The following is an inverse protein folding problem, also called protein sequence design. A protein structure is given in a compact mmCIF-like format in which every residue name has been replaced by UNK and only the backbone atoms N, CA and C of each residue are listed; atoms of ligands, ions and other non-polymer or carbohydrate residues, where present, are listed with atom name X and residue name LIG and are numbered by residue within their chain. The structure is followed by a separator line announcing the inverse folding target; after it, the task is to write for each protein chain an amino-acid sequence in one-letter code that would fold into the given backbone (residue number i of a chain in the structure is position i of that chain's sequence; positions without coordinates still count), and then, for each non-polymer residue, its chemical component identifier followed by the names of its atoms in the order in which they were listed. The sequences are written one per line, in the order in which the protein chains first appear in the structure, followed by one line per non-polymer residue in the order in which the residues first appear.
data_IF_074542328196
#
_entry.id   IF_074542328196
#
_cell.length_a   1.000
_cell.length_b   1.000
_cell.length_c   1.000
_cell.angle_alpha   90.00
_cell.angle_beta   90.00
_cell.angle_gamma   90.00
#
_symmetry.space_group_name_H-M   'P 1'
#
loop_
_entity.id
_entity.type
_entity.pdbx_description
1 polymer ?
#
# COMPACT_ATOMS: atom_id res chain seq x y z
N UNK A 1 -14.78 24.12 -13.46
CA UNK A 1 -14.11 24.46 -11.78
C UNK A 1 -13.10 23.70 -12.26
N UNK A 2 -11.47 24.28 -12.37
CA UNK A 2 -10.64 23.48 -12.65
C UNK A 2 -10.57 22.33 -11.93
N UNK A 3 -9.85 21.24 -12.60
CA UNK A 3 -9.96 19.85 -12.73
C UNK A 3 -8.62 20.12 -11.38
N UNK A 4 -8.70 20.14 -10.04
CA UNK A 4 -7.58 19.80 -9.43
C UNK A 4 -7.28 18.59 -9.05
N UNK A 5 -6.09 18.53 -10.24
CA UNK A 5 -5.48 16.91 -9.81
C UNK A 5 -5.48 16.59 -8.23
N UNK A 6 -5.67 15.47 -8.03
CA UNK A 6 -5.49 15.26 -6.70
C UNK A 6 -3.61 15.04 -6.76
N UNK A 7 -2.74 15.39 -6.01
CA UNK A 7 -1.55 15.24 -5.43
C UNK A 7 -1.48 14.84 -4.15
N UNK A 8 -0.11 14.04 -4.32
CA UNK A 8 0.24 12.97 -3.04
C UNK A 8 1.09 13.98 -2.43
N UNK A 9 0.55 13.97 -0.93
CA UNK A 9 1.21 14.37 0.54
C UNK A 9 2.50 13.97 0.29
N UNK A 10 3.45 14.32 -0.27
CA UNK A 10 4.95 14.48 0.12
C UNK A 10 5.46 14.50 1.08
N UNK A 11 5.40 15.16 2.22
CA UNK A 11 5.69 15.36 3.59
C UNK A 11 4.74 13.43 4.36
N UNK A 12 4.10 13.03 4.08
CA UNK A 12 2.96 12.41 5.11
C UNK A 12 3.57 11.18 4.15
N UNK A 13 3.87 10.82 2.67
CA UNK A 13 4.77 9.47 2.60
C UNK A 13 5.87 9.13 2.79
N UNK A 14 6.69 10.43 2.72
CA UNK A 14 8.43 10.36 3.23
C UNK A 14 8.31 10.21 5.19
N UNK A 15 7.76 10.73 5.53
CA UNK A 15 7.16 10.43 7.51
C UNK A 15 7.26 9.22 7.29
N UNK A 16 6.11 8.33 6.56
CA UNK A 16 5.51 7.01 6.53
C UNK A 16 6.76 5.84 5.86
N UNK A 17 7.02 6.31 4.84
CA UNK A 17 8.05 5.05 4.21
C UNK A 17 9.29 5.29 5.38
N UNK A 18 9.97 6.59 5.81
CA UNK A 18 10.88 6.57 7.35
C UNK A 18 10.61 5.48 8.57
N UNK A 19 9.36 5.58 8.86
CA UNK A 19 8.96 4.58 9.66
C UNK A 19 9.46 3.24 9.34
N UNK A 20 9.18 2.96 8.03
CA UNK A 20 8.54 1.76 7.40
C UNK A 20 10.56 1.19 7.29
N UNK A 21 10.77 2.26 7.19
CA UNK A 21 12.92 1.78 6.96
C UNK A 21 13.21 1.50 8.17
N UNK A 22 12.96 2.29 9.00
CA UNK A 22 13.76 2.22 10.53
C UNK A 22 12.96 0.62 11.00
N UNK A 23 11.92 0.52 10.96
CA UNK A 23 11.33 -0.89 11.46
C UNK A 23 11.83 -2.11 10.61
N UNK A 24 12.25 -2.07 9.21
CA UNK A 24 12.55 -3.03 8.69
C UNK A 24 14.52 -2.82 9.07
N UNK A 25 15.02 -2.46 9.31
CA UNK A 25 16.48 -2.40 9.89
C UNK A 25 16.20 -2.78 11.73
N UNK A 26 14.73 -3.16 11.88
CA UNK A 26 15.20 -3.79 13.78
C UNK A 26 14.80 -5.35 13.43
N UNK A 27 15.31 -6.14 14.40
CA UNK A 27 15.58 -7.45 14.19
C UNK A 27 14.20 -7.95 15.05
N UNK A 28 12.77 -7.28 15.11
CA UNK A 28 11.97 -7.64 16.48
C UNK A 28 11.46 -8.33 15.82
N UNK A 29 10.51 -7.95 13.87
CA UNK A 29 9.17 -8.59 13.79
C UNK A 29 9.34 -9.68 12.23
N UNK A 30 10.88 -9.83 12.15
CA UNK A 30 11.08 -10.94 10.79
C UNK A 30 11.16 -9.89 9.39
N UNK A 31 11.32 -8.24 9.65
CA UNK A 31 10.89 -7.67 8.30
C UNK A 31 12.43 -7.68 7.80
N UNK A 32 13.57 -7.88 8.92
CA UNK A 32 14.99 -7.68 8.64
C UNK A 32 15.16 -8.68 7.64
N UNK A 33 14.84 -10.04 7.67
CA UNK A 33 15.08 -11.34 7.13
C UNK A 33 14.78 -10.90 5.75
N UNK A 34 13.95 -10.29 5.07
CA UNK A 34 13.76 -9.85 3.51
C UNK A 34 14.43 -8.88 3.16
N UNK A 35 15.08 -8.45 1.68
CA UNK A 35 15.61 -7.62 1.33
C UNK A 35 15.04 -6.84 0.30
N UNK A 36 13.85 -7.57 -0.06
CA UNK A 36 12.98 -6.65 -0.87
C UNK A 36 11.45 -6.92 -0.38
N UNK A 37 10.56 -6.12 -0.99
CA UNK A 37 8.93 -6.05 -0.27
C UNK A 37 8.30 -5.84 -1.49
N UNK A 38 7.74 -6.35 -1.64
CA UNK A 38 6.60 -6.06 -2.74
C UNK A 38 5.14 -5.97 -2.22
N UNK A 39 4.27 -5.22 -2.61
CA UNK A 39 2.64 -4.60 -2.42
C UNK A 39 2.25 -4.07 -3.92
N UNK A 40 1.16 -5.33 -4.36
CA UNK A 40 0.96 -5.20 -5.69
C UNK A 40 -1.06 -5.15 -5.15
N UNK A 41 -1.42 -4.21 -5.35
CA UNK A 41 -2.77 -3.88 -5.32
C UNK A 41 -3.70 -3.84 -6.55
N UNK A 42 -4.85 -4.29 -6.26
CA UNK A 42 -5.70 -4.75 -7.39
C UNK A 42 -7.28 -4.72 -6.76
N UNK A 43 -8.35 -4.75 -7.95
CA UNK A 43 -9.53 -4.41 -7.43
C UNK A 43 -9.73 -6.36 -6.16
N UNK A 44 -10.71 -5.86 -5.25
CA UNK A 44 -10.92 -6.83 -4.21
C UNK A 44 -12.23 -6.22 -4.15
N UNK A 45 -13.50 -7.35 -3.76
CA UNK A 45 -14.07 -7.54 -2.91
C UNK A 45 -14.38 -7.62 -1.07
N UNK A 46 -12.96 -7.72 -1.04
CA UNK A 46 -12.69 -7.68 0.55
C UNK A 46 -11.94 -6.39 0.52
N UNK A 47 -12.59 -4.93 1.46
CA UNK A 47 -12.15 -3.82 1.24
C UNK A 47 -11.06 -3.64 2.91
N UNK A 48 -11.01 -4.71 3.37
CA UNK A 48 -9.90 -5.05 4.53
C UNK A 48 -8.63 -5.73 4.82
N UNK A 49 -7.80 -5.76 2.79
CA UNK A 49 -6.78 -6.24 2.79
C UNK A 49 -5.70 -5.53 3.49
N UNK A 50 -4.45 -5.90 3.58
CA UNK A 50 -3.22 -5.18 3.83
C UNK A 50 -2.77 -4.26 2.80
N UNK A 51 -2.92 -4.87 1.74
CA UNK A 51 -2.47 -3.81 0.38
C UNK A 51 -3.34 -2.88 0.34
N UNK A 52 -4.47 -2.43 1.10
CA UNK A 52 -5.38 -1.53 1.03
C UNK A 52 -4.69 -0.83 1.69
N UNK A 53 -4.82 -1.20 3.59
CA UNK A 53 -3.94 -0.84 4.37
C UNK A 53 -2.89 0.11 4.37
N UNK A 54 -2.02 -0.44 3.48
CA UNK A 54 -0.73 0.11 3.13
C UNK A 54 -1.02 1.38 2.21
N UNK A 55 -1.75 1.60 1.24
CA UNK A 55 -2.17 2.00 0.45
C UNK A 55 -2.60 3.47 0.76
N UNK A 56 -3.52 3.12 2.17
CA UNK A 56 -4.36 3.93 2.39
C UNK A 56 -3.59 4.90 3.47
N UNK A 57 -2.32 3.84 3.96
CA UNK A 57 -1.19 4.65 5.10
C UNK A 57 -0.34 5.09 4.47
N UNK A 58 0.07 4.45 3.02
CA UNK A 58 1.34 5.12 2.91
C UNK A 58 1.12 6.59 2.23
N UNK A 59 -0.30 6.29 1.21
CA UNK A 59 -0.23 7.23 0.05
C UNK A 59 -1.41 7.99 0.39
N UNK A 60 -2.19 7.99 1.41
CA UNK A 60 -3.71 8.61 1.75
C UNK A 60 -4.98 7.76 0.82
N UNK A 61 -4.56 7.17 -0.17
CA UNK A 61 -5.43 6.54 -1.31
C UNK A 61 -5.18 5.18 -1.42
N UNK A 62 -6.39 4.28 -2.05
CA UNK A 62 -6.18 3.40 -2.34
C UNK A 62 -5.94 3.33 -3.90
N UNK A 63 -4.74 2.46 -4.76
CA UNK A 63 -4.14 2.79 -6.12
C UNK A 63 -4.61 1.67 -6.85
N UNK A 64 -5.44 1.08 -7.14
CA UNK A 64 -5.57 -0.34 -8.05
C UNK A 64 -5.07 -0.30 -9.28
N UNK A 65 -4.27 -1.54 -9.76
CA UNK A 65 -3.26 -2.18 -10.35
C UNK A 65 -2.02 -1.01 -10.42
N UNK A 66 -1.19 -1.30 -9.41
CA UNK A 66 0.00 -0.41 -8.89
C UNK A 66 0.93 -1.73 -8.12
N UNK A 67 1.78 -1.68 -8.65
CA UNK A 67 3.18 -2.61 -7.43
C UNK A 67 4.18 -1.16 -7.14
N UNK A 68 4.29 -1.31 -6.11
CA UNK A 68 5.14 -0.56 -4.98
C UNK A 68 6.77 -1.74 -4.23
N UNK A 69 7.49 -1.76 -5.22
CA UNK A 69 8.77 -2.60 -4.82
C UNK A 69 9.79 -1.66 -3.90
N UNK A 70 9.34 -2.21 -2.63
CA UNK A 70 10.81 -1.60 -1.59
C UNK A 70 12.38 -2.09 -1.92
N UNK A 71 13.05 -1.57 -1.99
CA UNK A 71 14.33 -2.48 -1.65
C UNK A 71 15.17 -1.53 -0.52
N UNK A 72 16.50 -2.24 -0.02
CA UNK A 72 16.92 -1.20 0.47
C UNK A 72 17.95 0.00 0.01
N UNK A 73 17.88 -0.16 -0.92
CA UNK A 73 18.67 1.14 -1.71
C UNK A 73 17.74 1.80 -3.12
N UNK A 74 16.67 1.29 -2.95
CA UNK A 74 15.71 2.29 -4.03
C UNK A 74 13.96 1.65 -3.69
N UNK A 75 13.57 2.28 -4.11
CA UNK A 75 12.01 1.79 -4.32
C UNK A 75 11.21 2.16 -5.74
N UNK A 76 10.57 1.54 -6.70
CA UNK A 76 10.08 1.22 -7.49
C UNK A 76 8.83 1.26 -7.77
N UNK A 77 7.73 2.42 -8.54
CA UNK A 77 6.23 2.29 -8.30
C UNK A 77 6.05 2.16 -10.10
N UNK A 78 5.38 0.89 -9.71
CA UNK A 78 4.53 0.47 -11.27
C UNK A 78 3.33 1.09 -11.32
N UNK A 79 2.82 2.30 -12.39
CA UNK A 79 1.54 2.61 -12.62
C UNK A 79 1.32 2.85 -13.86
N UNK A 80 0.10 3.30 -13.98
CA UNK A 80 -0.37 3.69 -15.31
C UNK A 80 0.60 5.03 -15.57
N UNK A 81 -0.23 5.97 -17.10
CA UNK A 81 0.18 7.45 -17.03
C UNK A 81 -0.30 7.97 -15.80
N UNK A 82 -1.57 8.24 -15.50
CA UNK A 82 -2.16 8.99 -14.64
C UNK A 82 -1.46 8.99 -13.20
N UNK A 83 -1.39 7.44 -12.67
CA UNK A 83 -0.24 7.36 -11.33
C UNK A 83 0.69 8.20 -11.47
N UNK A 84 1.68 7.38 -12.50
CA UNK A 84 2.89 7.93 -12.71
C UNK A 84 2.97 9.78 -12.26
N UNK A 85 1.94 10.21 -12.64
CA UNK A 85 2.17 11.57 -12.57
C UNK A 85 1.42 12.00 -11.02
N UNK A 86 0.83 11.59 -10.51
CA UNK A 86 -0.21 11.17 -9.19
C UNK A 86 1.64 11.20 -8.11
N UNK A 87 1.90 10.12 -8.29
CA UNK A 87 3.57 9.91 -7.71
C UNK A 87 4.76 10.49 -7.71
N UNK A 88 4.81 11.78 -8.86
CA UNK A 88 5.61 12.90 -9.56
C UNK A 88 6.42 13.05 -8.28
N UNK A 89 5.32 14.07 -7.41
CA UNK A 89 6.18 14.76 -6.46
C UNK A 89 6.94 14.22 -5.36
N UNK A 90 6.92 12.66 -4.91
CA UNK A 90 7.60 12.03 -4.12
C UNK A 90 9.21 11.42 -5.26
N UNK A 91 8.74 11.18 -6.59
CA UNK A 91 10.26 10.65 -7.33
C UNK A 91 11.36 11.74 -6.93
N UNK A 92 12.67 10.90 -6.49
CA UNK A 92 13.65 11.43 -6.35
C UNK A 92 15.05 10.74 -6.58
N UNK A 93 16.00 11.31 -6.68
CA UNK A 93 17.37 10.67 -7.26
C UNK A 93 18.22 10.55 -5.91
N UNK A 94 18.17 11.03 -5.40
CA UNK A 94 18.71 10.83 -3.44
C UNK A 94 17.92 10.71 -2.40
N UNK A 95 18.48 10.02 -1.24
CA UNK A 95 17.75 9.55 0.18
C UNK A 95 17.08 10.80 0.53
N UNK A 96 16.40 10.66 1.37
CA UNK A 96 15.21 11.59 1.86
C UNK A 96 15.30 10.70 3.52
N UNK A 97 15.93 11.26 4.09
CA UNK A 97 16.25 11.08 5.71
C UNK A 97 16.75 9.10 5.44
N UNK A 98 15.50 8.28 5.86
CA UNK A 98 16.10 7.09 5.58
C UNK A 98 15.53 5.90 4.70
N UNK A 99 14.80 7.00 3.78
CA UNK A 99 13.95 6.67 2.37
C UNK A 99 15.58 6.79 1.12
N UNK A 100 14.90 5.64 0.40
CA UNK A 100 16.10 5.75 -0.30
C UNK A 100 15.47 5.91 -1.76
N UNK A 101 16.05 6.43 -3.24
CA UNK A 101 15.39 7.18 -3.81
C UNK A 101 14.29 6.77 -4.54
N UNK A 102 12.96 7.11 -5.19
CA UNK A 102 11.82 6.65 -5.61
C UNK A 102 12.01 7.07 -6.77
N UNK A 103 11.78 6.17 -7.90
CA UNK A 103 11.33 6.07 -8.86
C UNK A 103 9.99 5.60 -9.33
N UNK A 104 9.16 5.95 -10.87
CA UNK A 104 8.00 5.46 -11.01
C UNK A 104 8.73 4.80 -12.36
N UNK A 105 7.80 3.36 -12.91
CA UNK A 105 7.64 2.84 -13.95
C UNK A 105 6.55 3.06 -14.89
N UNK A 106 6.16 3.12 -15.84
CA UNK A 106 5.06 3.58 -16.58
C UNK A 106 4.99 2.17 -17.55
N UNK A 107 3.64 1.51 -16.65
CA UNK A 107 2.76 0.35 -17.18
C UNK A 107 2.91 0.64 -18.93
N UNK A 108 3.31 -0.30 -19.42
CA UNK A 108 3.19 -1.58 -20.80
C UNK A 108 1.94 -1.97 -21.46
N UNK A 109 0.92 -1.51 -21.56
CA UNK A 109 -0.32 -2.41 -22.24
C UNK A 109 0.12 -3.16 -23.27
N UNK A 110 1.28 -3.29 -23.99
CA UNK A 110 0.85 -3.67 -25.42
C UNK A 110 1.59 -5.22 -24.97
N UNK A 111 2.89 -5.39 -24.68
CA UNK A 111 3.34 -6.63 -23.76
C UNK A 111 2.87 -7.45 -22.29
N UNK A 112 1.49 -6.74 -22.18
CA UNK A 112 0.93 -6.93 -21.00
C UNK A 112 1.95 -6.62 -19.54
N UNK A 113 2.81 -5.64 -19.59
CA UNK A 113 3.51 -5.16 -18.34
C UNK A 113 4.94 -6.38 -18.36
N UNK A 114 4.87 -7.44 -19.14
CA UNK A 114 6.00 -8.18 -19.34
C UNK A 114 7.46 -8.13 -18.77
N UNK A 115 7.38 -6.58 -19.52
CA UNK A 115 9.44 -5.96 -19.56
C UNK A 115 9.38 -5.43 -18.19
N UNK A 116 8.54 -5.08 -17.52
CA UNK A 116 8.43 -4.15 -16.05
C UNK A 116 8.77 -5.23 -15.65
N UNK A 117 7.90 -6.07 -15.62
CA UNK A 117 7.98 -7.55 -14.18
C UNK A 117 9.20 -7.95 -14.24
N UNK A 118 10.07 -8.20 -15.66
CA UNK A 118 11.10 -8.61 -15.94
C UNK A 118 11.99 -8.05 -14.92
N UNK A 119 12.29 -6.71 -15.21
CA UNK A 119 12.70 -5.76 -14.40
C UNK A 119 12.72 -5.39 -13.10
N UNK A 120 11.23 -5.73 -12.54
CA UNK A 120 11.29 -5.51 -11.15
C UNK A 120 11.70 -7.24 -10.96
N UNK A 121 11.71 -7.97 -10.88
CA UNK A 121 12.25 -9.54 -10.61
C UNK A 121 13.75 -9.01 -10.49
N UNK A 122 14.35 -8.13 -11.92
CA UNK A 122 16.09 -8.71 -11.79
C UNK A 122 16.34 -7.56 -10.28
N UNK A 123 15.97 -6.32 -9.85
CA UNK A 123 15.99 -5.66 -9.20
C UNK A 123 15.77 -6.51 -7.88
N UNK A 124 14.83 -7.53 -7.51
CA UNK A 124 14.55 -8.51 -6.23
C UNK A 124 15.43 -9.33 -6.23
N UNK A 125 15.78 -10.35 -7.40
CA UNK A 125 17.17 -11.48 -7.71
C UNK A 125 18.43 -10.13 -7.69
N UNK A 126 18.73 -9.39 -7.71
CA UNK A 126 19.38 -8.80 -7.63
C UNK A 126 19.80 -7.93 -5.86
N UNK A 127 19.00 -7.62 -5.34
CA UNK A 127 19.07 -7.22 -3.94
C UNK A 127 18.94 -8.96 -3.11
N UNK A 128 18.83 -10.23 -3.61
CA UNK A 128 18.75 -11.05 -3.24
C UNK A 128 17.84 -11.56 -1.63
N UNK A 129 17.89 -13.07 -1.34
CA UNK A 129 16.67 -13.52 -0.36
C UNK A 129 15.56 -13.39 -0.98
N UNK A 130 14.84 -14.45 -0.29
CA UNK A 130 13.47 -14.07 -0.58
C UNK A 130 12.35 -12.91 -0.41
N UNK A 131 11.30 -12.56 -1.23
CA UNK A 131 10.33 -11.92 -1.31
C UNK A 131 9.50 -11.59 -0.09
N UNK A 132 9.37 -10.21 0.55
CA UNK A 132 8.62 -9.99 1.56
C UNK A 132 7.59 -9.55 0.59
N UNK A 133 6.15 -10.03 1.05
CA UNK A 133 4.73 -9.45 0.80
C UNK A 133 3.55 -10.52 1.19
N UNK A 134 2.23 -10.35 0.73
CA UNK A 134 1.15 -10.57 1.49
C UNK A 134 0.63 -11.41 0.95
N UNK A 135 1.25 -12.95 1.51
CA UNK A 135 0.81 -14.09 0.52
C UNK A 135 -0.49 -14.13 0.28
N UNK A 136 -1.64 -13.79 1.52
CA UNK A 136 -2.60 -14.91 1.53
C UNK A 136 -4.03 -13.85 0.39
N UNK A 137 -3.56 -12.93 0.38
CA UNK A 137 -4.42 -11.44 -0.49
C UNK A 137 -4.40 -12.30 -1.76
N UNK A 138 -5.78 -11.93 -2.17
CA UNK A 138 -6.42 -12.08 -3.81
C UNK A 138 -6.92 -11.25 -4.45
N UNK A 139 -6.49 -10.58 -5.52
CA UNK A 139 -7.48 -9.67 -6.07
C UNK A 139 -8.02 -9.90 -7.42
N UNK A 140 -9.17 -9.23 -7.84
CA UNK A 140 -10.13 -9.64 -8.77
C UNK A 140 -9.31 -8.64 -10.27
N UNK A 141 -8.10 -8.49 -10.25
CA UNK A 141 -7.18 -7.27 -10.99
C UNK A 141 -6.67 -8.57 -11.97
N UNK A 142 -5.93 -8.70 -13.26
CA UNK A 142 -5.66 -9.42 -14.38
C UNK A 142 -4.07 -9.01 -14.17
N UNK A 143 -4.23 -7.74 -13.44
CA UNK A 143 -2.34 -7.12 -13.37
C UNK A 143 -2.09 -8.01 -12.17
N UNK A 144 -2.66 -7.71 -11.55
CA UNK A 144 -1.95 -8.62 -10.26
C UNK A 144 -1.95 -9.37 -10.63
N UNK A 145 -2.81 -10.42 -10.86
CA UNK A 145 -2.76 -12.04 -11.35
C UNK A 145 -1.46 -12.12 -12.32
N UNK A 146 -1.08 -11.79 -13.03
CA UNK A 146 0.12 -11.75 -14.26
C UNK A 146 1.31 -11.19 -13.69
N UNK A 147 1.49 -10.56 -12.25
CA UNK A 147 2.32 -10.42 -11.17
C UNK A 147 3.21 -11.25 -10.96
N UNK A 148 1.94 -12.27 -9.97
CA UNK A 148 1.90 -13.30 -9.22
C UNK A 148 2.47 -14.32 -10.02
N UNK A 149 2.12 -14.60 -11.57
CA UNK A 149 2.54 -15.45 -12.57
C UNK A 149 3.76 -15.20 -13.31
N UNK A 150 4.26 -14.32 -12.93
CA UNK A 150 5.70 -13.82 -13.39
C UNK A 150 6.71 -13.95 -12.40
N UNK A 151 6.15 -13.98 -11.03
CA UNK A 151 7.17 -14.28 -9.80
C UNK A 151 7.02 -15.76 -9.67
N UNK A 152 6.00 -16.52 -9.86
CA UNK A 152 5.83 -17.80 -9.95
C UNK A 152 6.99 -18.31 -11.17
N UNK A 153 7.11 -17.73 -11.90
CA UNK A 153 7.58 -18.50 -13.78
C UNK A 153 9.16 -18.11 -13.01
N UNK A 154 9.55 -17.48 -12.54
CA UNK A 154 10.65 -17.15 -12.46
C UNK A 154 11.66 -17.49 -10.88
N UNK A 155 10.34 -18.45 -10.05
CA UNK A 155 10.72 -19.03 -8.84
C UNK A 155 11.44 -17.82 -7.95
N UNK A 156 10.48 -17.36 -7.69
CA UNK A 156 10.66 -15.88 -6.73
C UNK A 156 10.00 -16.23 -4.93
N UNK A 157 10.53 -17.38 -4.53
CA UNK A 157 10.23 -17.28 -3.06
C UNK A 157 9.62 -16.44 -2.20
N UNK A 158 7.95 -16.37 -1.88
CA UNK A 158 7.72 -14.89 -1.12
C UNK A 158 7.44 -15.61 0.39
N UNK A 159 7.91 -14.51 1.05
CA UNK A 159 7.42 -14.82 2.78
C UNK A 159 6.60 -13.74 2.93
N UNK A 160 5.51 -14.70 3.81
CA UNK A 160 4.43 -13.34 4.81
C UNK A 160 5.25 -12.35 5.55
N UNK A 161 4.78 -11.02 5.21
CA UNK A 161 4.93 -9.55 6.17
C UNK A 161 3.84 -8.85 6.94
N UNK A 162 2.65 -9.77 6.86
CA UNK A 162 1.50 -9.69 7.44
C UNK A 162 1.53 -9.26 8.63
N UNK A 163 2.22 -9.68 9.37
CA UNK A 163 2.35 -9.44 11.18
C UNK A 163 3.50 -8.53 11.37
N UNK A 164 4.46 -8.31 10.70
CA UNK A 164 5.21 -6.91 10.79
C UNK A 164 4.74 -5.84 10.53
N UNK A 165 3.82 -5.72 9.40
CA UNK A 165 3.03 -4.49 8.78
C UNK A 165 1.67 -4.43 9.84
N UNK A 166 1.06 -5.64 10.25
CA UNK A 166 0.53 -5.01 11.82
C UNK A 166 1.00 -4.47 12.95
N UNK A 167 2.17 -4.88 13.36
CA UNK A 167 2.63 -4.06 14.15
C UNK A 167 3.36 -2.65 13.97
N UNK A 168 3.55 -2.38 12.34
CA UNK A 168 4.19 -1.04 11.95
C UNK A 168 2.83 -0.02 12.26
N UNK A 169 1.72 -1.03 11.32
CA UNK A 169 0.50 -0.09 11.77
C UNK A 169 -0.15 -0.10 12.89
N UNK A 170 0.33 -1.16 13.84
CA UNK A 170 -0.54 -0.63 15.43
C UNK A 170 -0.22 1.27 15.96
N UNK A 171 0.76 1.83 16.23
CA UNK A 171 1.44 2.96 16.30
C UNK A 171 0.77 3.73 15.45
N UNK A 172 -0.03 4.77 15.96
CA UNK A 172 -1.01 5.83 14.98
C UNK A 172 -0.06 7.24 15.81
N UNK A 173 -0.45 8.11 14.56
CA UNK A 173 0.40 9.23 14.76
C UNK A 173 -0.93 10.23 15.03
N UNK A 174 -0.07 11.51 15.36
CA UNK A 174 -1.67 12.15 15.97
C UNK A 174 -2.69 12.43 14.52
N UNK A 175 -2.77 12.69 13.73
CA UNK A 175 -3.69 12.75 12.38
C UNK A 175 -4.23 11.60 12.68
N UNK A 176 -3.85 10.83 12.60
CA UNK A 176 -4.34 9.43 12.51
C UNK A 176 -5.28 8.91 13.95
N UNK A 177 -4.85 9.58 15.45
CA UNK A 177 -5.80 9.97 16.45
C UNK A 177 -6.89 10.57 16.01
N UNK A 178 -6.84 11.79 16.05
CA UNK A 178 -7.55 12.50 15.45
C UNK A 178 -8.79 12.08 14.15
N UNK A 179 -8.62 11.17 13.41
CA UNK A 179 -9.64 10.51 12.75
C UNK A 179 -10.20 9.71 13.04
N UNK A 180 -9.32 8.89 14.21
CA UNK A 180 -10.18 8.08 15.00
C UNK A 180 -11.21 8.50 16.03
N UNK A 181 -10.99 9.76 16.51
CA UNK A 181 -11.96 10.32 17.39
C UNK A 181 -12.82 10.80 17.00
N UNK A 182 -12.84 11.47 15.29
CA UNK A 182 -13.72 12.03 14.90
C UNK A 182 -14.34 10.74 14.18
N UNK A 183 -14.13 9.57 13.97
CA UNK A 183 -14.88 8.51 13.21
C UNK A 183 -15.79 8.32 14.23
N UNK A 184 -15.11 8.02 15.96
CA UNK A 184 -15.93 7.26 16.99
C UNK A 184 -16.86 8.15 17.12
N UNK A 185 -17.05 9.71 17.28
CA UNK A 185 -17.97 10.97 17.34
C UNK A 185 -18.96 10.59 16.41
N UNK A 186 -19.19 10.34 15.00
CA UNK A 186 -19.76 10.35 14.03
C UNK A 186 -20.74 8.40 14.59
N UNK A 187 -19.28 7.80 14.58
CA UNK A 187 -20.32 6.49 15.29
C UNK A 187 -21.43 6.59 16.28
N UNK A 188 -21.09 7.35 17.02
CA UNK A 188 -22.03 7.57 18.24
C UNK A 188 -23.05 8.30 17.92
N UNK A 189 -23.04 9.54 17.48
CA UNK A 189 -24.05 10.16 16.70
C UNK A 189 -24.93 9.38 15.87
N UNK A 190 -24.22 8.48 15.08
CA UNK A 190 -25.28 7.58 13.99
C UNK A 190 -26.10 7.04 15.09
N UNK A 191 -25.45 5.66 15.76
CA UNK A 191 -26.08 5.03 16.72
C UNK A 191 -27.04 5.95 17.49
N UNK A 192 -27.20 6.69 18.09
CA UNK A 192 -28.08 7.57 19.14
C UNK A 192 -29.31 8.31 18.24
N UNK A 193 -29.37 8.35 17.08
CA UNK A 193 -30.51 9.18 15.89
C UNK A 193 -31.14 7.60 15.43
N UNK A 194 -30.37 6.46 15.25
CA UNK A 194 -30.47 5.43 14.57
C UNK A 194 -31.57 4.68 15.95
N UNK A 195 -31.52 4.89 17.03
CA UNK A 195 -31.89 4.15 18.25
C UNK A 195 -33.27 5.06 18.25
N UNK A 196 -33.11 6.34 18.22
CA UNK A 196 -34.46 7.03 18.61
C UNK A 196 -35.19 6.83 17.43
N UNK A 197 -34.89 6.28 16.10
CA UNK A 197 -35.98 5.54 15.33
C UNK A 197 -36.82 4.18 14.98
N UNK A 198 -35.52 3.33 16.37
CA UNK A 198 -35.96 1.95 16.45
C UNK A 198 -37.01 2.40 17.56
N UNK A 199 -37.02 2.88 18.98
CA UNK A 199 -37.92 2.96 19.66
C UNK A 199 -39.50 3.48 18.98
N UNK A 200 -39.12 4.41 18.18
CA UNK A 200 -40.51 4.97 17.35
C UNK A 200 -40.98 3.90 16.93
N UNK A 201 -40.21 3.37 15.51
CA UNK A 201 -41.29 1.93 14.76
C UNK A 201 -41.66 1.32 15.97
N UNK A 202 -41.17 0.55 17.25
CA UNK A 202 -41.56 -0.14 18.32
C UNK A 202 -42.65 0.27 19.15
N UNK A 203 -42.85 1.56 19.44
CA UNK A 203 -44.02 2.50 20.08
C UNK A 203 -45.27 2.36 18.91
N UNK A 204 -45.01 2.59 17.50
CA UNK A 204 -45.79 2.63 16.22
C UNK A 204 -46.37 1.32 16.02
N UNK A 205 -45.85 0.04 16.46
CA UNK A 205 -46.55 -1.47 15.77
C UNK A 205 -47.48 -1.52 17.23
N UNK A 206 -49.17 -1.36 17.23
CA UNK A 206 -50.13 -1.53 17.69
C UNK A 206 -50.69 -2.46 16.83
#
# INVERSE_FOLDING_TARGET
MGDKRVVLNKDHFFQRAERLYERWEKEEDGLDAVKSLAVAYGDSDNPYTKSSAFHTWLFGHEINDTIVLLLKDHVYILGSNRKVEFFGSVVTDQYTGRVPPVSTLLRDKSDKDAGNFEKLIDHIKSAGGDLGAFVKEKFNSDFVNAWNDALTEHDINKVDVTLAFTHLFAVKDDKELDLLRKSAQVTSSSWTAARGKYVEIIDQEK
#
